data_IF_288298982431
#
_entry.id   IF_288298982431
#
_cell.length_a   1.000
_cell.length_b   1.000
_cell.length_c   1.000
_cell.angle_alpha   90.00
_cell.angle_beta   90.00
_cell.angle_gamma   90.00
#
_symmetry.space_group_name_H-M   'P 1'
#
loop_
_entity.id
_entity.type
_entity.pdbx_description
1 polymer ?
#
# COMPACT_ATOMS: atom_id res chain seq x y z
N UNK A 1 5.17 -15.33 -2.28
CA UNK A 1 4.79 -13.66 -1.84
C UNK A 1 5.56 -12.72 -1.32
N UNK A 2 5.30 -11.69 -2.05
CA UNK A 2 6.09 -10.18 -1.88
C UNK A 2 5.58 -9.48 -0.91
N UNK A 3 6.49 -8.78 0.23
CA UNK A 3 5.75 -7.71 1.37
C UNK A 3 6.72 -6.77 1.00
N UNK A 4 6.09 -5.20 1.12
CA UNK A 4 6.09 -3.99 1.31
C UNK A 4 6.07 -3.50 2.62
N UNK A 5 6.99 -2.92 2.74
CA UNK A 5 6.54 -1.76 4.39
C UNK A 5 6.60 0.13 3.26
N UNK A 6 5.80 0.44 4.23
CA UNK A 6 5.29 1.75 4.31
C UNK A 6 5.00 2.70 5.21
N UNK A 7 5.70 3.74 5.13
CA UNK A 7 5.55 5.02 6.56
C UNK A 7 4.60 5.65 6.08
N UNK A 8 3.55 5.60 7.23
CA UNK A 8 2.49 6.51 7.15
C UNK A 8 2.41 7.10 8.62
N UNK A 9 2.95 8.35 8.52
CA UNK A 9 2.79 9.55 9.73
C UNK A 9 1.93 9.91 10.39
N UNK A 10 0.95 10.15 8.98
CA UNK A 10 0.06 11.01 9.69
C UNK A 10 -1.51 10.01 9.31
N UNK A 11 -2.57 10.84 9.79
CA UNK A 11 -3.77 10.09 9.71
C UNK A 11 -4.11 10.16 8.07
N UNK A 12 -4.13 11.11 7.48
CA UNK A 12 -4.14 11.98 6.42
C UNK A 12 -3.31 11.35 5.51
N UNK A 13 -2.28 11.06 5.57
CA UNK A 13 -1.55 9.69 4.77
C UNK A 13 -1.99 8.29 4.73
N UNK A 14 -2.83 7.70 5.97
CA UNK A 14 -3.33 6.79 6.53
C UNK A 14 -4.36 6.46 5.22
N UNK A 15 -5.21 7.71 5.35
CA UNK A 15 -6.29 7.73 4.60
C UNK A 15 -6.29 7.81 2.87
N UNK A 16 -5.16 8.46 3.20
CA UNK A 16 -4.59 8.58 1.29
C UNK A 16 -4.32 6.85 0.76
N UNK A 17 -3.70 6.40 1.82
CA UNK A 17 -3.03 4.78 1.34
C UNK A 17 -3.60 4.17 1.27
N UNK A 18 -4.67 4.09 2.31
CA UNK A 18 -6.23 2.96 2.05
C UNK A 18 -6.74 2.96 0.74
N UNK A 19 -6.79 4.05 0.51
CA UNK A 19 -7.79 4.61 -0.87
C UNK A 19 -6.80 4.02 -2.16
N UNK A 20 -5.62 4.29 -2.15
CA UNK A 20 -4.92 4.18 -3.47
C UNK A 20 -4.49 2.36 -3.53
N UNK A 21 -4.85 1.88 -2.15
CA UNK A 21 -4.86 0.59 -1.87
C UNK A 21 -5.82 -0.19 -2.58
N UNK A 22 -7.51 0.14 -2.14
CA UNK A 22 -8.29 0.23 -2.59
C UNK A 22 -8.44 -0.13 -4.15
N UNK A 23 -7.87 0.87 -4.46
CA UNK A 23 -8.09 1.47 -6.16
C UNK A 23 -7.16 0.37 -6.90
N UNK A 24 -6.20 0.68 -6.64
CA UNK A 24 -5.08 -0.43 -6.96
C UNK A 24 -5.85 -1.56 -7.24
N UNK A 25 -6.23 -2.36 -5.66
CA UNK A 25 -6.73 -3.92 -6.53
C UNK A 25 -8.08 -4.08 -7.05
N UNK A 26 -8.43 -2.36 -6.99
CA UNK A 26 -9.98 -2.50 -8.29
C UNK A 26 -9.61 -2.32 -9.21
N UNK A 27 -8.74 -2.07 -9.81
CA UNK A 27 -8.09 -1.50 -11.10
C UNK A 27 -7.22 -2.86 -11.46
N UNK A 28 -6.72 -3.04 -10.41
CA UNK A 28 -5.46 -4.62 -11.38
C UNK A 28 -6.14 -5.96 -11.68
N UNK A 29 -7.57 -5.69 -11.21
CA UNK A 29 -8.90 -7.00 -11.16
C UNK A 29 -8.11 -8.16 -10.64
N UNK A 30 -7.71 -8.08 -8.88
CA UNK A 30 -6.98 -9.33 -8.80
C UNK A 30 -8.61 -10.08 -8.45
N UNK A 31 -7.97 -11.35 -9.01
CA UNK A 31 -8.78 -12.26 -8.85
C UNK A 31 -9.03 -13.26 -7.99
N UNK A 32 -7.93 -13.02 -6.83
CA UNK A 32 -8.14 -13.46 -5.69
C UNK A 32 -7.80 -12.69 -4.32
N UNK A 33 -8.41 -11.84 -4.31
CA UNK A 33 -8.51 -10.71 -3.00
C UNK A 33 -7.44 -10.63 -1.99
N UNK A 34 -8.32 -12.17 -1.40
CA UNK A 34 -7.40 -12.98 -0.13
C UNK A 34 -5.71 -12.98 -0.25
N UNK A 35 -5.42 -12.70 -1.19
CA UNK A 35 -4.04 -13.20 -1.99
C UNK A 35 -3.05 -11.70 -1.43
N UNK A 36 -3.65 -10.79 -1.46
CA UNK A 36 -3.30 -9.59 -0.57
C UNK A 36 -3.77 -8.98 0.35
N UNK A 37 -3.09 -8.33 1.19
CA UNK A 37 -3.19 -8.23 2.34
C UNK A 37 -2.69 -6.85 2.90
N UNK A 38 -3.25 -6.32 3.85
CA UNK A 38 -2.45 -5.18 4.24
C UNK A 38 -2.52 -5.20 6.15
N UNK A 39 -1.50 -4.68 7.13
CA UNK A 39 -1.69 -4.88 8.31
C UNK A 39 -0.81 -3.60 8.37
N UNK A 40 -1.22 -2.92 9.45
CA UNK A 40 -0.46 -2.08 10.51
C UNK A 40 -0.06 -2.63 11.54
N UNK A 41 1.47 -1.89 11.87
CA UNK A 41 2.31 -2.15 12.45
C UNK A 41 3.21 -0.95 12.96
N UNK A 42 3.88 -0.83 14.50
CA UNK A 42 4.60 -0.11 14.84
C UNK A 42 6.11 0.07 14.44
N UNK A 43 7.14 1.17 14.41
CA UNK A 43 8.75 0.39 14.34
C UNK A 43 9.03 1.64 15.44
N UNK A 44 8.87 2.05 16.85
CA UNK A 44 9.13 2.93 17.32
C UNK A 44 7.95 3.89 17.43
N UNK A 45 8.55 5.11 16.65
CA UNK A 45 7.64 6.01 16.85
C UNK A 45 7.13 6.41 15.47
N UNK A 46 7.16 5.24 14.59
CA UNK A 46 6.51 5.64 12.73
C UNK A 46 5.42 4.37 13.29
N UNK A 47 4.77 4.83 12.41
CA UNK A 47 3.62 3.60 11.88
C UNK A 47 3.38 3.34 10.37
N UNK A 48 3.41 1.99 10.47
CA UNK A 48 3.88 1.40 9.19
C UNK A 48 2.87 0.56 8.98
N UNK A 49 2.04 0.48 7.31
CA UNK A 49 1.83 0.03 6.67
C UNK A 49 2.47 -1.22 6.33
N UNK A 50 2.43 -2.38 5.88
CA UNK A 50 2.95 -4.10 5.63
C UNK A 50 1.78 -4.34 4.99
N UNK A 51 2.29 -4.52 3.38
CA UNK A 51 1.07 -5.04 2.38
C UNK A 51 2.04 -6.25 1.80
N UNK A 52 1.07 -7.37 1.73
CA UNK A 52 1.86 -8.84 1.07
C UNK A 52 0.98 -8.74 0.01
N UNK A 53 1.48 -9.08 -1.41
CA UNK A 53 1.18 -9.60 -2.39
C UNK A 53 1.67 -10.97 -2.70
N UNK A 54 0.84 -11.53 -3.73
CA UNK A 54 0.87 -12.24 -4.27
C UNK A 54 1.95 -12.72 -5.00
N UNK A 55 2.66 -12.09 -5.82
CA UNK A 55 4.52 -11.79 -6.77
C UNK A 55 4.73 -10.38 -6.47
N UNK A 56 6.32 -10.69 -6.95
CA UNK A 56 6.79 -9.26 -6.66
C UNK A 56 6.31 -8.32 -8.18
N UNK A 57 6.02 -8.56 -8.89
CA UNK A 57 5.32 -7.45 -10.13
C UNK A 57 4.39 -6.85 -9.66
N UNK A 58 3.22 -7.57 -8.71
CA UNK A 58 2.23 -6.95 -8.08
C UNK A 58 3.19 -5.68 -7.25
N UNK A 59 3.99 -6.13 -6.33
CA UNK A 59 4.22 -5.13 -5.15
C UNK A 59 5.08 -4.28 -6.00
N UNK A 60 5.82 -4.76 -7.03
CA UNK A 60 6.27 -3.54 -7.59
C UNK A 60 5.16 -2.21 -8.28
N UNK A 61 3.78 -2.76 -8.74
CA UNK A 61 3.18 -2.22 -9.87
C UNK A 61 2.43 -1.20 -8.28
N UNK A 62 2.35 -1.73 -7.29
CA UNK A 62 1.78 -0.95 -6.18
C UNK A 62 2.77 0.01 -5.58
N UNK A 63 3.74 -0.58 -5.33
CA UNK A 63 4.80 0.79 -4.74
C UNK A 63 5.04 2.00 -5.69
N UNK A 64 5.18 1.59 -7.57
CA UNK A 64 5.35 2.82 -8.09
C UNK A 64 4.01 3.90 -8.39
N UNK A 65 2.61 3.24 -8.30
CA UNK A 65 1.10 3.25 -7.56
C UNK A 65 1.37 4.46 -6.32
N UNK A 66 1.65 4.09 -5.37
CA UNK A 66 1.50 4.57 -4.52
C UNK A 66 2.99 6.09 -4.55
N UNK A 67 4.13 5.88 -4.99
CA UNK A 67 5.09 6.79 -4.76
C UNK A 67 4.40 7.95 -5.61
N UNK A 68 3.63 8.25 -6.96
CA UNK A 68 3.25 8.62 -8.06
C UNK A 68 1.90 9.45 -7.11
N UNK A 69 0.98 8.84 -6.50
CA UNK A 69 0.03 9.18 -5.67
C UNK A 69 -0.03 9.98 -4.73
N UNK A 70 1.58 9.95 -3.83
CA UNK A 70 1.79 10.53 -2.63
C UNK A 70 2.30 11.63 -3.41
N UNK A 71 3.04 11.92 -4.22
CA UNK A 71 3.69 13.02 -5.04
C UNK A 71 2.42 13.60 -5.55
N UNK A 72 1.26 13.24 -5.59
CA UNK A 72 0.45 14.08 -6.39
C UNK A 72 -0.29 14.71 -4.94
N UNK A 73 -0.53 14.17 -4.34
CA UNK A 73 -1.09 14.33 -3.04
C UNK A 73 -0.18 15.67 -2.21
N UNK A 74 1.21 15.86 -2.52
CA UNK A 74 1.85 16.49 -1.92
C UNK A 74 1.93 16.24 -0.20
N UNK A 75 2.27 14.98 -0.64
CA UNK A 75 2.83 14.15 0.98
C UNK A 75 4.38 13.97 1.05
#
# INVERSE_FOLDING_TARGET
>A
MASLEFDVNTDSESDAFFGAFFKFVEAAAVQDADAISVRSDTHGDHLVKVVTFEDAAQADQFKSYWTQRRKWLGL
#
